data_IF_711627291206
#
_entry.id   IF_711627291206
#
_cell.length_a   1.000
_cell.length_b   1.000
_cell.length_c   1.000
_cell.angle_alpha   90.00
_cell.angle_beta   90.00
_cell.angle_gamma   90.00
#
_symmetry.space_group_name_H-M   'P 1'
#
loop_
_entity.id
_entity.type
_entity.pdbx_description
1 polymer ?
#
# COMPACT_ATOMS: atom_id res chain seq x y z
N UNK A 1 -20.76 17.56 -3.20
CA UNK A 1 -19.80 16.79 -2.21
C UNK A 1 -20.30 15.56 -1.20
N UNK A 2 -20.21 14.22 -1.11
CA UNK A 2 -20.67 13.37 -0.20
C UNK A 2 -19.77 13.64 1.05
N UNK A 3 -19.65 13.92 2.43
CA UNK A 3 -18.92 14.24 3.35
C UNK A 3 -19.20 11.74 3.50
N UNK A 4 -17.67 11.51 2.99
CA UNK A 4 -17.96 9.51 3.81
C UNK A 4 -17.99 9.63 5.06
N UNK A 5 -18.86 9.38 5.70
CA UNK A 5 -18.98 8.88 7.09
C UNK A 5 -17.45 8.43 7.51
N UNK A 6 -16.47 8.23 8.42
CA UNK A 6 -15.19 7.79 8.94
C UNK A 6 -15.67 6.54 9.35
N UNK A 7 -17.04 5.90 9.13
CA UNK A 7 -16.74 4.18 9.49
C UNK A 7 -17.12 3.48 7.79
N UNK A 8 -17.95 4.55 7.19
CA UNK A 8 -17.82 3.87 5.49
C UNK A 8 -16.73 4.16 5.01
N UNK A 9 -15.16 4.83 5.18
CA UNK A 9 -14.55 4.84 4.77
C UNK A 9 -13.41 4.24 5.26
N UNK A 10 -13.75 3.42 6.46
CA UNK A 10 -13.20 2.28 7.10
C UNK A 10 -13.32 0.91 6.84
N UNK A 11 -14.58 0.76 5.86
CA UNK A 11 -15.20 -0.43 5.65
C UNK A 11 -14.59 -0.91 4.02
N UNK A 12 -14.69 0.61 3.57
CA UNK A 12 -14.08 0.88 2.23
C UNK A 12 -12.87 -0.04 2.32
N UNK A 13 -11.39 0.65 3.11
CA UNK A 13 -10.35 0.40 3.47
C UNK A 13 -9.95 -1.13 3.26
N UNK A 14 -11.17 -1.44 4.39
CA UNK A 14 -10.95 -3.04 4.59
C UNK A 14 -11.30 -4.32 3.03
N UNK A 15 -12.06 -3.94 2.75
CA UNK A 15 -12.66 -4.56 1.45
C UNK A 15 -11.25 -4.11 0.48
N UNK A 16 -10.63 -2.98 0.17
CA UNK A 16 -9.85 -2.87 -0.39
C UNK A 16 -8.22 -3.66 -0.04
N UNK A 17 -8.36 -3.80 1.02
CA UNK A 17 -7.05 -4.19 1.30
C UNK A 17 -7.00 -5.58 1.19
N UNK A 18 -8.74 -6.05 1.79
CA UNK A 18 -8.96 -7.76 1.29
C UNK A 18 -8.64 -8.15 -0.07
N UNK A 19 -9.11 -7.18 -1.30
CA UNK A 19 -9.03 -7.48 -2.03
C UNK A 19 -7.58 -7.54 -2.77
N UNK A 20 -6.98 -6.51 -2.52
CA UNK A 20 -5.21 -6.39 -2.90
C UNK A 20 -4.27 -7.53 -2.33
N UNK A 21 -4.70 -7.90 -1.36
CA UNK A 21 -3.84 -9.18 -0.91
C UNK A 21 -4.12 -10.46 -1.90
N UNK A 22 -5.63 -10.56 -2.34
CA UNK A 22 -5.68 -11.66 -3.10
C UNK A 22 -4.62 -11.31 -4.90
N UNK A 23 -4.83 -9.96 -5.30
CA UNK A 23 -4.41 -9.84 -6.59
C UNK A 23 -2.59 -9.50 -6.86
N UNK A 24 -2.37 -9.25 -5.08
CA UNK A 24 -0.99 -9.48 -5.00
C UNK A 24 -0.47 -11.37 -5.12
N UNK A 25 -1.39 -11.73 -4.38
CA UNK A 25 -0.79 -13.15 -4.73
C UNK A 25 -1.44 -14.04 -6.33
N UNK A 26 -1.94 -13.26 -6.62
CA UNK A 26 -2.44 -13.54 -8.08
C UNK A 26 -1.29 -13.29 -9.11
N UNK A 27 -0.88 -12.03 -8.78
CA UNK A 27 0.16 -11.21 -9.74
C UNK A 27 1.69 -12.20 -9.58
N UNK A 28 2.35 -12.03 -8.48
CA UNK A 28 3.02 -12.96 -7.77
C UNK A 28 3.28 -14.88 -8.39
N UNK A 29 2.08 -15.35 -8.66
CA UNK A 29 2.05 -16.82 -9.29
C UNK A 29 2.04 -16.82 -10.79
N UNK A 30 1.84 -14.98 -11.65
CA UNK A 30 1.76 -14.82 -12.57
C UNK A 30 3.04 -14.31 -13.09
N UNK A 31 3.94 -14.34 -12.52
CA UNK A 31 5.65 -13.68 -12.16
C UNK A 31 5.64 -12.27 -13.01
N UNK A 32 4.38 -11.32 -13.02
CA UNK A 32 4.22 -10.70 -12.76
C UNK A 32 5.00 -8.96 -12.22
N UNK A 33 6.27 -9.20 -11.89
CA UNK A 33 7.23 -8.43 -11.21
C UNK A 33 6.56 -6.85 -11.17
N UNK A 34 6.43 -6.32 -12.10
CA UNK A 34 5.93 -4.81 -12.13
C UNK A 34 4.45 -4.41 -11.49
N UNK A 35 3.35 -5.37 -11.53
CA UNK A 35 2.12 -5.09 -11.24
C UNK A 35 2.35 -5.67 -9.63
N UNK A 36 2.72 -7.09 -9.50
CA UNK A 36 3.12 -7.08 -7.90
C UNK A 36 3.64 -6.00 -6.80
N UNK A 37 4.20 -5.41 -7.45
CA UNK A 37 4.71 -4.13 -6.85
C UNK A 37 3.99 -2.74 -6.49
N UNK A 38 3.25 -2.22 -8.07
CA UNK A 38 2.24 -1.39 -7.91
C UNK A 38 1.22 -1.89 -7.31
N UNK A 39 0.54 -3.09 -6.90
CA UNK A 39 -0.48 -3.50 -6.29
C UNK A 39 0.46 -3.93 -4.37
N UNK A 40 1.20 -3.69 -4.03
CA UNK A 40 1.92 -3.74 -2.45
C UNK A 40 2.04 -2.80 -2.43
N UNK A 41 2.38 -1.37 -3.39
CA UNK A 41 2.12 -0.24 -3.34
C UNK A 41 1.14 0.64 -2.58
N UNK A 42 -0.12 -0.06 -3.08
CA UNK A 42 -1.59 0.28 -2.63
C UNK A 42 -1.72 -0.26 -1.30
N UNK A 43 -1.84 -1.70 -1.51
CA UNK A 43 -1.68 -2.31 -0.28
C UNK A 43 -1.27 -1.91 0.97
N UNK A 44 0.04 -1.73 0.96
CA UNK A 44 0.68 -1.05 2.14
C UNK A 44 -0.12 0.37 2.65
N UNK A 45 -0.40 1.35 1.98
CA UNK A 45 -0.61 2.39 1.56
C UNK A 45 -2.50 2.61 2.30
N UNK A 46 -3.11 1.48 1.77
CA UNK A 46 -4.20 1.54 2.57
C UNK A 46 -4.45 0.88 3.88
N UNK A 47 -3.63 -0.01 4.21
CA UNK A 47 -3.38 -0.52 5.51
C UNK A 47 -2.92 0.29 6.37
N UNK A 48 -2.11 1.36 6.16
CA UNK A 48 -1.21 2.59 6.96
C UNK A 48 -2.92 3.85 7.20
N UNK A 49 -3.66 3.56 5.91
CA UNK A 49 -4.53 4.58 6.31
C UNK A 49 -5.68 4.31 7.17
N UNK A 50 -5.77 2.85 7.22
CA UNK A 50 -6.80 2.37 8.16
C UNK A 50 -6.51 1.66 9.17
N UNK A 51 -4.86 1.86 9.55
CA UNK A 51 -4.25 2.18 11.07
C UNK A 51 -4.54 3.13 11.53
N UNK A 52 -4.79 4.92 10.56
CA UNK A 52 -4.36 5.74 10.93
C UNK A 52 -6.43 5.71 11.43
N UNK A 53 -7.03 5.42 11.46
CA UNK A 53 -8.44 5.48 11.38
C UNK A 53 -8.76 4.54 13.27
N UNK A 54 -7.62 3.85 13.19
CA UNK A 54 -7.63 2.66 14.63
C UNK A 54 -7.55 3.30 15.67
N UNK A 55 -8.29 3.45 16.60
CA UNK A 55 -8.00 3.99 17.93
C UNK A 55 -7.73 2.94 19.03
N UNK A 56 -6.43 3.26 19.76
CA UNK A 56 -6.68 2.34 20.83
C UNK A 56 -6.70 3.30 22.23
N UNK A 57 -7.13 2.63 23.48
CA UNK A 57 -7.78 3.13 24.87
C UNK A 57 -6.18 2.86 25.32
N UNK A 58 -5.52 2.00 25.11
CA UNK A 58 -4.29 1.69 25.75
C UNK A 58 -3.19 2.39 25.41
N UNK A 59 -2.13 3.11 26.09
CA UNK A 59 -0.56 3.38 25.76
C UNK A 59 0.11 2.55 24.44
N UNK A 60 -0.17 0.84 25.57
CA UNK A 60 1.09 -0.13 24.24
C UNK A 60 -0.38 -0.51 23.24
N UNK A 61 -1.38 -0.23 22.91
CA UNK A 61 -2.26 -0.41 21.97
C UNK A 61 -1.98 1.02 21.00
N UNK A 62 -2.06 1.59 21.35
CA UNK A 62 -1.71 3.29 20.77
C UNK A 62 -0.12 3.16 20.06
N UNK A 63 0.79 3.01 20.68
CA UNK A 63 2.62 2.61 20.54
C UNK A 63 2.22 1.81 18.72
N UNK A 64 1.91 0.26 19.44
CA UNK A 64 1.39 -0.49 18.63
C UNK A 64 1.13 -0.26 16.82
N UNK A 65 -0.22 0.52 16.88
CA UNK A 65 -0.78 1.31 16.10
C UNK A 65 0.05 1.86 14.80
N UNK A 66 0.42 2.80 15.89
CA UNK A 66 1.29 4.00 15.29
C UNK A 66 2.97 3.57 14.44
N UNK A 67 3.68 2.16 15.29
CA UNK A 67 4.74 1.55 14.72
C UNK A 67 3.91 0.47 13.59
N UNK A 68 2.89 -0.32 13.64
CA UNK A 68 2.68 -0.77 12.36
C UNK A 68 2.25 0.41 11.45
N UNK A 69 1.95 1.53 11.59
CA UNK A 69 0.91 2.07 10.69
C UNK A 69 2.60 2.85 9.78
N UNK A 70 3.58 3.28 10.61
CA UNK A 70 5.23 3.22 9.85
C UNK A 70 5.60 2.30 9.28
N UNK A 71 5.62 0.80 9.56
CA UNK A 71 5.98 0.00 8.88
C UNK A 71 5.07 -0.07 7.83
N UNK A 72 3.88 0.34 7.53
CA UNK A 72 3.44 0.36 6.29
C UNK A 72 3.64 1.38 5.10
N UNK A 73 3.83 2.72 6.09
CA UNK A 73 4.41 3.43 4.78
C UNK A 73 6.03 3.31 4.66
N UNK A 74 6.76 2.52 5.46
CA UNK A 74 7.75 2.15 5.09
C UNK A 74 8.16 1.26 3.54
N UNK A 75 6.92 0.58 3.76
CA UNK A 75 6.98 -0.77 2.67
C UNK A 75 6.62 -0.21 1.48
N UNK A 76 5.47 0.92 1.36
CA UNK A 76 4.94 1.36 0.04
C UNK A 76 6.09 2.58 -0.43
N UNK A 77 7.28 3.14 0.47
CA UNK A 77 8.55 3.60 0.29
C UNK A 77 9.48 2.83 -0.90
N UNK A 78 9.79 1.83 -0.24
CA UNK A 78 10.53 0.34 -0.47
C UNK A 78 9.65 -0.25 -1.79
N UNK A 79 8.42 -0.46 -1.72
CA UNK A 79 8.04 -0.84 -3.43
C UNK A 79 7.84 -0.04 -4.33
N UNK A 80 7.71 1.52 -4.13
CA UNK A 80 7.64 2.50 -4.42
C UNK A 80 8.84 2.45 -5.35
N UNK A 81 10.43 2.48 -4.93
CA UNK A 81 11.64 2.63 -5.14
C UNK A 81 11.76 1.11 -6.05
N UNK A 82 11.02 0.50 -5.77
CA UNK A 82 11.53 -1.06 -6.42
C UNK A 82 10.80 -1.20 -8.32
N UNK A 83 9.57 -0.31 -8.28
CA UNK A 83 8.85 -0.01 -9.39
C UNK A 83 10.21 1.49 -10.06
N UNK A 84 9.86 1.78 -9.23
CA UNK A 84 11.19 3.25 -10.49
C UNK A 84 12.60 2.44 -10.70
N UNK A 85 13.22 1.55 -10.17
CA UNK A 85 13.99 0.75 -10.79
C UNK A 85 13.62 -0.23 -11.60
N UNK A 86 12.57 -0.73 -11.55
CA UNK A 86 11.67 -2.01 -13.05
C UNK A 86 11.38 -1.12 -14.46
N UNK A 87 10.77 0.38 -13.98
CA UNK A 87 10.75 1.24 -14.90
C UNK A 87 11.93 1.53 -15.88
N UNK A 88 11.34 1.25 -17.38
CA UNK A 88 12.60 1.34 -18.20
C UNK A 88 12.85 3.04 -18.14
N UNK A 89 14.06 3.06 -17.83
CA UNK A 89 14.62 4.19 -17.91
C UNK A 89 14.76 4.98 -19.40
N UNK A 90 12.92 5.71 -19.49
CA UNK A 90 13.22 6.67 -20.91
C UNK A 90 14.36 7.55 -20.82
N UNK A 91 15.50 6.89 -21.39
CA UNK A 91 16.79 8.09 -21.50
C UNK A 91 17.15 7.14 -23.26
N UNK A 92 16.28 7.07 -23.91
CA UNK A 92 16.94 7.18 -25.66
C UNK A 92 17.10 7.97 -26.06
N UNK A 93 18.49 7.80 -25.82
CA UNK A 93 19.18 9.09 -26.78
C UNK A 93 21.29 8.12 -27.11
N UNK A 94 20.54 6.85 -27.77
CA UNK A 94 21.67 6.83 -29.40
C UNK A 94 21.57 7.82 -30.36
N UNK A 95 22.24 8.71 -30.24
CA UNK A 95 22.59 8.84 -31.39
C UNK A 95 24.15 8.85 -31.93
N UNK A 96 24.15 8.63 -33.20
CA UNK A 96 25.55 8.43 -33.86
C UNK A 96 26.46 8.91 -34.07
#
# INVERSE_FOLDING_TARGET
MTETTPTANREALITETSRLAFEIEAAERAGRSIECAQLRVRFHTAMAELLALTTSWHPEGRAKVEWARRDHLRLAEEYQRELEGLAPTTGGERDV
#
